data_IF_232569933760
#
_entry.id   IF_232569933760
#
_cell.length_a   1.000
_cell.length_b   1.000
_cell.length_c   1.000
_cell.angle_alpha   90.00
_cell.angle_beta   90.00
_cell.angle_gamma   90.00
#
_symmetry.space_group_name_H-M   'P 1'
#
loop_
_entity.id
_entity.type
_entity.pdbx_description
1 polymer ?
#
# COMPACT_ATOMS: atom_id res chain seq x y z
N UNK A 1 -27.89 34.07 -11.10
CA UNK A 1 -27.00 33.26 -11.35
C UNK A 1 -26.68 32.19 -11.37
N UNK A 2 -25.58 31.54 -12.61
CA UNK A 2 -25.65 30.31 -12.78
C UNK A 2 -24.27 29.74 -12.02
N UNK A 3 -24.06 29.15 -11.03
CA UNK A 3 -23.14 28.04 -10.76
C UNK A 3 -23.03 27.27 -10.28
N UNK A 4 -23.73 26.36 -10.42
CA UNK A 4 -23.86 24.81 -9.75
C UNK A 4 -22.29 24.34 -10.48
N UNK A 5 -21.45 24.15 -10.03
CA UNK A 5 -20.50 23.06 -10.66
C UNK A 5 -20.39 21.98 -9.78
N UNK A 6 -20.82 21.02 -10.33
CA UNK A 6 -21.00 19.32 -9.96
C UNK A 6 -19.15 19.02 -10.13
N UNK A 7 -18.46 19.13 -8.86
CA UNK A 7 -17.67 18.51 -8.76
C UNK A 7 -17.89 17.57 -9.22
N UNK A 8 -17.56 16.69 -10.33
CA UNK A 8 -17.22 15.62 -10.72
C UNK A 8 -16.07 14.68 -10.08
N UNK A 9 -16.15 14.35 -8.96
CA UNK A 9 -15.19 13.47 -8.02
C UNK A 9 -15.16 11.88 -9.15
N UNK A 10 -13.68 11.53 -9.92
CA UNK A 10 -13.78 10.37 -10.60
C UNK A 10 -13.23 9.39 -9.52
N UNK A 11 -13.89 8.14 -9.71
CA UNK A 11 -13.61 7.28 -8.50
C UNK A 11 -11.96 6.73 -9.15
N UNK A 12 -11.13 6.92 -7.34
CA UNK A 12 -10.05 6.53 -7.11
C UNK A 12 -9.95 5.00 -8.34
N UNK A 13 -8.77 5.32 -9.07
CA UNK A 13 -7.57 3.87 -8.91
C UNK A 13 -6.67 3.93 -8.59
N UNK A 14 -6.56 2.45 -8.02
CA UNK A 14 -5.27 2.43 -7.34
C UNK A 14 -4.24 1.86 -8.11
N UNK A 15 -3.11 2.76 -7.66
CA UNK A 15 -1.60 2.83 -8.47
C UNK A 15 -1.14 1.42 -8.82
N UNK A 16 -1.25 0.63 -7.67
CA UNK A 16 -0.77 -0.80 -7.87
C UNK A 16 -2.04 -1.83 -9.41
N UNK A 17 -1.23 -2.93 -9.59
CA UNK A 17 -2.27 -3.98 -10.24
C UNK A 17 -2.52 -4.68 -9.17
N UNK A 18 -3.79 -5.69 -9.36
CA UNK A 18 -4.70 -6.19 -8.36
C UNK A 18 -3.13 -7.16 -7.17
N UNK A 19 -4.18 -7.28 -6.04
CA UNK A 19 -3.16 -8.29 -5.48
C UNK A 19 -2.49 -9.24 -5.43
N UNK A 20 -3.25 -10.05 -6.36
CA UNK A 20 -2.83 -11.41 -6.92
C UNK A 20 -1.98 -11.04 -7.95
N UNK A 21 -1.64 -10.22 -8.22
CA UNK A 21 -0.72 -9.36 -9.63
C UNK A 21 0.52 -9.42 -9.30
N UNK A 22 0.43 -8.81 -8.01
CA UNK A 22 1.53 -7.84 -7.83
C UNK A 22 2.60 -9.32 -7.27
N UNK A 23 4.19 -8.57 -7.32
CA UNK A 23 4.95 -9.18 -7.14
C UNK A 23 5.11 -9.69 -5.75
N UNK A 24 5.18 -10.51 -5.01
CA UNK A 24 4.64 -10.79 -3.79
C UNK A 24 5.85 -11.99 -3.09
N UNK A 25 6.78 -11.80 -1.51
CA UNK A 25 7.32 -13.06 -1.33
C UNK A 25 6.95 -12.76 0.62
N UNK A 26 6.51 -14.13 0.89
CA UNK A 26 6.28 -13.59 2.29
C UNK A 26 7.39 -13.25 3.65
N UNK A 27 7.48 -12.53 3.94
CA UNK A 27 8.36 -12.33 5.24
C UNK A 27 9.55 -11.31 4.16
N UNK A 28 9.16 -10.81 3.06
CA UNK A 28 10.50 -9.66 2.25
C UNK A 28 9.08 -8.52 1.82
N UNK A 29 8.73 -8.12 2.83
CA UNK A 29 7.50 -6.76 2.31
C UNK A 29 8.55 -5.46 2.47
N UNK A 30 9.52 -5.48 2.39
CA UNK A 30 10.75 -4.55 2.02
C UNK A 30 11.15 -4.55 -0.02
N UNK A 31 10.82 -5.94 0.16
CA UNK A 31 11.12 -5.74 -1.47
C UNK A 31 9.79 -5.50 -2.16
N UNK A 32 8.83 -6.23 -1.72
CA UNK A 32 7.26 -6.43 -2.15
C UNK A 32 6.80 -5.15 -2.42
N UNK A 33 7.28 -4.07 -1.60
CA UNK A 33 6.99 -2.59 -1.49
C UNK A 33 7.81 -1.59 -2.44
N UNK A 34 9.05 -2.24 -2.26
CA UNK A 34 10.07 -1.89 -3.49
C UNK A 34 9.64 -2.12 -4.93
N UNK A 35 9.57 -3.34 -5.28
CA UNK A 35 8.80 -3.49 -6.62
C UNK A 35 7.31 -3.21 -6.75
N UNK A 36 6.69 -2.66 -5.62
CA UNK A 36 5.19 -1.68 -6.18
C UNK A 36 6.51 -0.27 -6.78
N UNK A 37 6.70 0.10 -5.76
CA UNK A 37 6.89 1.08 -6.58
C UNK A 37 7.89 1.64 -7.88
N UNK A 38 8.67 0.32 -8.16
CA UNK A 38 9.20 0.20 -9.34
C UNK A 38 7.91 -0.13 -10.62
N UNK A 39 6.64 -0.57 -10.25
CA UNK A 39 5.79 -0.45 -10.81
C UNK A 39 5.07 0.85 -11.57
N UNK A 40 4.71 1.63 -10.04
CA UNK A 40 4.16 3.64 -10.02
C UNK A 40 4.60 3.95 -10.75
N UNK A 41 6.47 4.37 -10.41
CA UNK A 41 7.54 4.50 -11.26
C UNK A 41 7.20 4.35 -13.33
N UNK A 42 6.93 3.07 -13.27
CA UNK A 42 6.86 3.15 -14.76
C UNK A 42 5.23 3.02 -15.84
N UNK A 43 4.54 3.45 -14.83
CA UNK A 43 3.33 3.15 -15.28
C UNK A 43 2.53 5.18 -15.50
N UNK A 44 3.18 5.71 -15.03
CA UNK A 44 2.75 7.17 -15.17
C UNK A 44 1.55 7.81 -14.73
N UNK A 45 0.68 6.97 -14.36
CA UNK A 45 -0.58 7.14 -13.41
C UNK A 45 -0.79 7.96 -12.40
N UNK A 46 0.30 8.03 -11.52
CA UNK A 46 0.55 8.71 -9.83
C UNK A 46 1.75 9.36 -10.39
N UNK A 47 2.24 10.47 -10.01
CA UNK A 47 3.55 10.96 -9.41
C UNK A 47 4.36 9.95 -8.30
N UNK A 48 5.44 9.62 -8.57
CA UNK A 48 6.13 9.06 -7.76
C UNK A 48 5.96 9.38 -6.93
N UNK A 49 6.28 10.86 -6.85
CA UNK A 49 6.89 12.01 -5.41
C UNK A 49 5.41 11.40 -4.46
N UNK A 50 4.29 11.46 -4.87
CA UNK A 50 3.27 11.40 -4.09
C UNK A 50 3.00 10.03 -3.20
N UNK A 51 3.88 9.15 -3.46
CA UNK A 51 3.94 7.66 -2.55
C UNK A 51 5.53 7.82 -1.92
N UNK A 52 4.67 7.12 -1.02
CA UNK A 52 5.75 7.03 0.43
C UNK A 52 6.20 5.11 0.74
N UNK A 53 7.01 4.78 1.01
CA UNK A 53 7.65 3.50 1.53
C UNK A 53 7.31 4.26 3.09
N UNK A 54 6.77 3.27 4.06
CA UNK A 54 6.56 3.71 5.26
C UNK A 54 7.17 2.22 5.96
N UNK A 55 7.94 1.90 6.60
CA UNK A 55 8.75 1.15 7.45
C UNK A 55 8.41 1.51 9.22
N UNK A 56 7.18 0.20 9.74
CA UNK A 56 6.76 0.34 10.94
C UNK A 56 7.56 -0.17 11.72
N UNK A 57 8.61 -0.01 12.56
CA UNK A 57 9.38 -0.66 14.07
C UNK A 57 9.59 -0.21 14.87
N UNK A 58 10.04 -0.44 15.69
CA UNK A 58 10.42 0.06 16.99
C UNK A 58 11.63 -0.87 17.50
N UNK A 59 12.17 -0.40 18.75
CA UNK A 59 13.69 -0.51 18.81
C UNK A 59 13.66 -1.98 19.79
N UNK A 60 12.09 -2.43 19.61
CA UNK A 60 11.62 -3.70 20.32
C UNK A 60 11.89 -5.14 19.25
N UNK A 61 11.70 -4.23 18.15
CA UNK A 61 11.60 -5.42 17.29
C UNK A 61 10.01 -6.02 17.29
N UNK A 62 9.07 -5.67 17.82
CA UNK A 62 8.09 -6.05 18.37
C UNK A 62 6.80 -5.37 18.16
N UNK A 63 6.12 -5.44 17.22
CA UNK A 63 5.15 -4.87 16.49
C UNK A 63 4.13 -5.30 16.19
N UNK A 64 2.91 -5.27 17.39
CA UNK A 64 1.86 -6.15 16.72
C UNK A 64 1.03 -4.80 15.63
N UNK A 65 0.95 -6.41 15.07
CA UNK A 65 -0.25 -5.35 13.61
C UNK A 65 -1.43 -6.80 13.54
N UNK A 66 -2.92 -5.95 13.24
CA UNK A 66 -4.09 -6.82 13.60
C UNK A 66 -4.22 -6.82 11.90
N UNK A 67 -5.35 -7.87 11.60
CA UNK A 67 -5.86 -7.80 10.26
C UNK A 67 -4.43 -8.97 9.45
N UNK A 68 -3.86 -9.69 9.94
CA UNK A 68 -2.65 -9.58 8.79
C UNK A 68 -2.90 -11.36 8.59
N UNK A 69 -2.63 -11.69 7.13
CA UNK A 69 -2.82 -12.65 6.57
C UNK A 69 -2.84 -14.10 7.49
N UNK A 70 -1.05 -13.83 7.86
CA UNK A 70 -0.89 -15.05 9.23
C UNK A 70 -1.84 -15.17 9.75
N UNK A 71 -2.10 -14.40 10.52
CA UNK A 71 -3.44 -14.93 11.52
C UNK A 71 -4.81 -14.29 11.44
N UNK A 72 -5.57 -14.69 10.89
CA UNK A 72 -7.02 -14.54 10.46
C UNK A 72 -8.04 -14.33 11.24
N UNK A 73 -8.73 -13.25 11.75
CA UNK A 73 -9.09 -12.89 12.55
C UNK A 73 -8.66 -11.59 13.86
N UNK A 74 -9.04 -11.58 14.37
CA UNK A 74 -8.56 -10.22 15.55
C UNK A 74 -7.82 -11.06 16.33
N UNK A 75 -6.42 -11.76 16.08
CA UNK A 75 -5.32 -11.78 16.56
C UNK A 75 -4.43 -10.75 15.83
N UNK A 76 -3.42 -10.15 16.52
CA UNK A 76 -2.23 -9.51 15.70
C UNK A 76 -0.93 -11.06 15.78
N UNK A 77 -0.18 -10.01 14.87
CA UNK A 77 0.77 -10.46 14.29
C UNK A 77 2.08 -9.58 15.11
N UNK A 78 3.07 -10.28 15.39
CA UNK A 78 4.44 -9.65 15.99
C UNK A 78 5.38 -9.70 14.50
N UNK A 79 5.81 -8.19 14.33
CA UNK A 79 6.83 -7.93 13.37
C UNK A 79 7.74 -7.30 13.96
N UNK A 80 9.20 -7.52 13.57
CA UNK A 80 10.31 -7.22 13.76
C UNK A 80 10.33 -5.64 12.91
#
# INVERSE_FOLDING_TARGET
DPCDTSVTTLPYKPPSPPRDTCVYNSCYCEENIWKLCEYIKSHDQYPLKECYAAFIFNERKMIPIWKQQARPGDGSVIWD
#
